data_IF_241757891609
#
_entry.id   IF_241757891609
#
_cell.length_a   1.000
_cell.length_b   1.000
_cell.length_c   1.000
_cell.angle_alpha   90.00
_cell.angle_beta   90.00
_cell.angle_gamma   90.00
#
_symmetry.space_group_name_H-M   'P 1'
#
loop_
_entity.id
_entity.type
_entity.pdbx_description
1 polymer ?
#
# COMPACT_ATOMS: atom_id res chain seq x y z
N UNK A 1 12.96 13.51 4.66
CA UNK A 1 12.70 13.28 6.41
C UNK A 1 13.43 12.78 7.51
N UNK A 2 14.09 13.74 8.25
CA UNK A 2 14.63 12.80 9.52
C UNK A 2 13.57 12.25 10.52
N UNK A 3 14.41 11.50 11.27
CA UNK A 3 13.69 10.58 11.87
C UNK A 3 13.45 11.43 13.14
N UNK A 4 12.11 11.72 13.95
CA UNK A 4 11.44 12.37 14.67
C UNK A 4 12.37 12.33 16.44
N UNK A 5 12.55 13.37 16.88
CA UNK A 5 13.50 13.55 18.25
C UNK A 5 12.98 12.06 19.42
N UNK A 6 11.37 12.55 19.46
CA UNK A 6 10.63 11.41 20.71
C UNK A 6 11.58 9.85 20.33
N UNK A 7 11.46 9.25 18.74
CA UNK A 7 11.76 7.92 18.40
C UNK A 7 12.97 8.09 18.77
N UNK A 8 14.39 9.19 18.39
CA UNK A 8 15.92 8.73 18.53
C UNK A 8 16.12 8.37 20.01
N UNK A 9 15.37 9.42 21.00
CA UNK A 9 15.15 9.32 22.00
C UNK A 9 14.90 7.82 23.08
N UNK A 10 13.88 7.45 22.41
CA UNK A 10 13.12 6.24 22.66
C UNK A 10 14.36 5.65 22.10
N UNK A 11 14.68 5.04 21.48
CA UNK A 11 16.27 4.05 20.65
C UNK A 11 17.18 4.13 21.24
N UNK A 12 17.62 5.12 22.34
CA UNK A 12 19.07 5.64 23.24
C UNK A 12 18.72 4.77 24.23
N UNK A 13 17.20 4.27 24.32
CA UNK A 13 17.71 3.75 26.42
C UNK A 13 17.64 2.36 26.27
N UNK A 14 18.25 1.78 27.68
CA UNK A 14 18.45 0.74 27.64
C UNK A 14 17.48 -1.07 27.46
N UNK A 15 16.66 -0.23 27.26
CA UNK A 15 15.30 -1.20 26.62
C UNK A 15 14.34 -0.31 25.76
N UNK A 16 14.59 -0.36 24.68
CA UNK A 16 14.25 0.45 23.91
C UNK A 16 12.54 -0.19 23.08
N UNK A 17 11.25 0.57 23.21
CA UNK A 17 10.21 -0.13 22.51
C UNK A 17 10.71 -0.87 21.14
N UNK A 18 9.58 -2.00 20.88
CA UNK A 18 9.51 -3.13 19.53
C UNK A 18 9.47 -1.94 18.60
N UNK A 19 10.21 -2.09 17.98
CA UNK A 19 10.06 -1.40 16.61
C UNK A 19 9.01 -2.47 15.53
N UNK A 20 7.86 -1.39 15.12
CA UNK A 20 6.79 -2.01 14.38
C UNK A 20 6.86 -2.10 12.57
N UNK A 21 6.76 -2.74 12.00
CA UNK A 21 6.54 -2.70 10.70
C UNK A 21 5.31 -2.93 10.04
N UNK A 22 4.64 -1.63 9.29
CA UNK A 22 3.57 -1.35 8.68
C UNK A 22 3.65 -1.38 7.29
N UNK A 23 3.05 -2.24 6.18
CA UNK A 23 2.88 -2.34 5.02
C UNK A 23 1.80 -1.57 4.59
N UNK A 24 1.60 -0.75 3.33
CA UNK A 24 0.50 -0.79 2.33
C UNK A 24 1.35 -0.69 1.35
N UNK A 25 -0.05 -1.17 0.47
CA UNK A 25 0.07 -1.44 -1.44
C UNK A 25 -1.19 -0.07 -1.59
N UNK A 26 -0.23 0.50 -2.44
CA UNK A 26 -1.31 1.49 -2.50
C UNK A 26 -1.09 1.28 -4.43
N UNK A 27 -2.72 0.56 -4.94
CA UNK A 27 -2.74 0.15 -6.31
C UNK A 27 -3.26 1.61 -7.11
N UNK A 28 -2.68 1.87 -8.07
CA UNK A 28 -3.06 2.64 -9.39
C UNK A 28 -4.34 2.83 -10.36
N UNK A 29 -5.15 3.65 -9.31
CA UNK A 29 -6.48 3.58 -10.64
C UNK A 29 -6.19 3.24 -11.74
N UNK A 30 -5.36 4.04 -12.77
CA UNK A 30 -5.43 3.64 -14.18
C UNK A 30 -4.99 2.29 -14.46
N UNK A 31 -4.33 1.62 -13.36
CA UNK A 31 -3.40 0.33 -14.04
C UNK A 31 -4.56 -1.00 -13.48
N UNK A 32 -5.37 -0.58 -12.54
CA UNK A 32 -6.28 -1.74 -12.00
C UNK A 32 -7.26 -1.60 -12.11
N UNK A 33 -8.21 -0.39 -12.21
CA UNK A 33 -9.41 -0.50 -12.21
C UNK A 33 -10.32 -0.10 -13.40
N UNK A 34 -11.04 -0.57 -14.02
CA UNK A 34 -12.13 -0.45 -15.06
C UNK A 34 -12.49 1.37 -15.06
N UNK A 35 -12.62 1.95 -16.23
CA UNK A 35 -13.21 2.74 -16.23
C UNK A 35 -14.62 2.58 -16.07
N UNK A 36 -15.86 4.01 -15.27
CA UNK A 36 -17.30 3.98 -15.36
C UNK A 36 -17.52 4.05 -16.97
N UNK A 37 -18.34 3.34 -17.10
CA UNK A 37 -18.87 3.49 -18.43
C UNK A 37 -20.59 4.24 -18.03
N UNK A 38 -21.32 4.63 -18.92
CA UNK A 38 -22.51 5.05 -18.81
C UNK A 38 -23.44 3.59 -19.39
N UNK A 39 -24.79 4.23 -18.84
CA UNK A 39 -25.55 3.29 -19.10
C UNK A 39 -25.50 1.55 -19.23
N UNK A 40 -24.44 1.24 -18.54
CA UNK A 40 -23.84 -0.33 -18.02
C UNK A 40 -24.45 -0.77 -16.63
N UNK A 41 -24.97 -2.13 -16.84
CA UNK A 41 -25.40 -2.68 -15.63
C UNK A 41 -24.24 -3.09 -14.56
N UNK A 42 -24.27 -3.01 -13.63
CA UNK A 42 -23.12 -3.19 -12.33
C UNK A 42 -24.10 -4.07 -11.35
N UNK A 43 -23.13 -4.94 -10.74
CA UNK A 43 -23.55 -5.82 -9.36
C UNK A 43 -22.87 -5.25 -8.60
N UNK A 44 -23.74 -5.55 -7.18
CA UNK A 44 -22.58 -5.42 -5.69
C UNK A 44 -21.37 -6.16 -5.66
N UNK A 45 -20.10 -4.88 -5.55
CA UNK A 45 -18.75 -5.75 -5.21
C UNK A 45 -18.37 -5.03 -6.60
N UNK A 46 -18.61 -4.75 -8.21
CA UNK A 46 -18.19 -3.83 -9.05
C UNK A 46 -17.40 -3.20 -8.40
N UNK A 47 -16.57 -2.57 -9.14
CA UNK A 47 -15.18 -1.66 -8.14
C UNK A 47 -14.93 -1.18 -9.58
N UNK A 48 -14.88 0.69 -9.86
CA UNK A 48 -15.08 1.71 -11.26
C UNK A 48 -13.87 2.77 -10.69
N UNK A 49 -12.83 3.13 -11.38
CA UNK A 49 -12.49 4.41 -11.33
C UNK A 49 -13.47 5.65 -12.39
N UNK A 50 -13.03 6.67 -11.57
CA UNK A 50 -13.27 7.97 -12.49
C UNK A 50 -12.65 8.07 -13.96
N UNK A 51 -13.20 8.53 -14.57
CA UNK A 51 -12.40 8.77 -15.73
C UNK A 51 -11.95 10.43 -15.54
N UNK A 52 -12.53 11.44 -14.41
CA UNK A 52 -12.14 12.70 -14.31
C UNK A 52 -11.12 12.60 -12.72
N UNK A 53 -9.95 11.79 -13.18
CA UNK A 53 -9.13 11.47 -11.86
C UNK A 53 -8.88 12.58 -11.40
N UNK A 54 -9.13 13.16 -9.82
CA UNK A 54 -8.80 13.94 -8.59
C UNK A 54 -8.01 13.15 -7.88
N UNK A 55 -6.88 13.31 -8.60
CA UNK A 55 -5.13 12.61 -7.49
C UNK A 55 -5.17 13.84 -6.73
N UNK A 56 -5.06 13.69 -5.30
CA UNK A 56 -4.64 14.43 -4.21
C UNK A 56 -3.36 14.34 -3.96
N UNK A 57 -2.56 15.83 -3.82
CA UNK A 57 -1.40 16.03 -4.04
C UNK A 57 0.03 15.16 -3.11
N UNK A 58 -0.72 13.75 -2.75
CA UNK A 58 -0.12 13.22 -1.59
C UNK A 58 1.26 12.33 -2.33
N UNK A 59 2.14 11.38 -2.07
CA UNK A 59 2.76 10.83 -2.88
C UNK A 59 3.23 9.33 -1.39
N UNK A 60 2.55 8.48 -2.77
CA UNK A 60 1.98 8.35 -3.81
C UNK A 60 0.67 8.85 -3.92
N UNK A 61 0.67 9.34 -5.21
CA UNK A 61 -0.58 9.82 -5.39
C UNK A 61 -2.10 8.95 -5.30
N UNK A 62 -3.09 9.60 -4.68
CA UNK A 62 -4.02 8.71 -4.31
C UNK A 62 -5.34 9.15 -4.52
N UNK A 63 -5.82 8.52 -5.40
CA UNK A 63 -7.63 8.80 -6.02
C UNK A 63 -8.25 7.92 -5.01
N UNK A 64 -9.13 7.98 -5.33
CA UNK A 64 -11.12 7.22 -4.97
C UNK A 64 -11.07 5.98 -6.62
N UNK A 65 -10.91 4.76 -5.64
CA UNK A 65 -12.33 4.24 -6.43
C UNK A 65 -13.77 3.88 -5.98
N UNK A 66 -14.99 3.58 -6.97
CA UNK A 66 -16.11 3.54 -6.48
C UNK A 66 -16.37 1.77 -6.29
N UNK A 67 -16.95 1.51 -5.20
CA UNK A 67 -17.39 0.25 -4.91
C UNK A 67 -19.10 0.30 -5.44
N UNK A 68 -19.44 -0.58 -6.07
CA UNK A 68 -20.64 -0.68 -6.20
C UNK A 68 -21.25 -1.40 -4.82
N UNK A 69 -22.21 -0.98 -4.04
CA UNK A 69 -22.81 -1.28 -3.38
C UNK A 69 -24.77 -1.63 -3.36
N UNK A 70 -24.99 -1.60 -4.48
CA UNK A 70 -26.17 -1.74 -5.14
C UNK A 70 -26.36 -1.57 -6.30
N UNK A 71 -26.67 -2.77 -6.96
CA UNK A 71 -26.42 -3.04 -8.11
C UNK A 71 -27.54 -2.61 -8.86
N UNK A 72 -27.71 -2.21 -10.42
CA UNK A 72 -28.08 -1.38 -10.49
C UNK A 72 -28.22 -1.08 -12.68
N UNK A 73 -28.29 -0.26 -13.45
CA UNK A 73 -27.66 0.45 -14.37
C UNK A 73 -27.11 1.83 -14.42
N UNK A 74 -26.53 1.80 -14.41
CA UNK A 74 -25.96 3.37 -14.40
C UNK A 74 -26.49 4.59 -15.10
N UNK A 75 -26.45 5.85 -14.79
CA UNK A 75 -26.63 7.09 -15.50
C UNK A 75 -26.26 7.05 -16.80
N UNK A 76 -26.98 7.90 -18.06
CA UNK A 76 -26.25 8.07 -18.83
C UNK A 76 -24.87 9.29 -18.82
N UNK A 77 -24.49 9.45 -17.68
CA UNK A 77 -23.58 10.75 -17.37
C UNK A 77 -22.28 10.67 -16.33
N UNK A 78 -21.25 10.38 -16.14
CA UNK A 78 -20.58 10.39 -14.95
C UNK A 78 -21.21 11.03 -13.52
N UNK A 79 -21.47 10.39 -12.72
CA UNK A 79 -22.06 10.97 -11.66
C UNK A 79 -21.18 12.26 -10.69
N UNK A 80 -21.65 13.28 -11.12
CA UNK A 80 -20.48 14.55 -10.40
C UNK A 80 -20.21 14.11 -9.20
N UNK A 81 -20.48 13.32 -8.39
CA UNK A 81 -20.12 13.36 -6.84
C UNK A 81 -18.89 12.23 -6.59
N UNK A 82 -18.57 11.83 -8.16
CA UNK A 82 -17.29 11.15 -7.90
C UNK A 82 -15.95 12.11 -7.68
N UNK A 83 -15.86 13.59 -8.85
CA UNK A 83 -15.11 14.62 -8.34
C UNK A 83 -13.98 14.71 -6.74
N UNK A 84 -15.52 14.58 -6.18
CA UNK A 84 -15.64 15.68 -4.36
C UNK A 84 -15.84 14.45 -3.42
N UNK A 85 -15.49 13.84 -3.97
CA UNK A 85 -16.20 12.31 -3.14
C UNK A 85 -15.12 11.90 -1.85
N UNK A 86 -15.29 11.74 -0.75
CA UNK A 86 -14.60 11.49 0.44
C UNK A 86 -14.80 10.22 0.82
N UNK A 87 -13.85 8.94 1.38
CA UNK A 87 -13.41 8.19 1.69
C UNK A 87 -14.67 7.50 2.63
N UNK A 88 -15.42 6.51 2.17
CA UNK A 88 -16.82 6.17 2.94
C UNK A 88 -18.15 6.71 2.16
N UNK A 89 -17.93 7.89 1.24
CA UNK A 89 -19.00 8.52 0.79
C UNK A 89 -19.98 7.77 -0.33
N UNK A 90 -21.14 8.02 -0.16
CA UNK A 90 -22.18 7.48 -0.90
C UNK A 90 -22.50 8.03 -1.95
N UNK A 91 -22.67 7.77 -3.34
CA UNK A 91 -23.29 8.78 -4.27
C UNK A 91 -23.86 7.48 -5.36
N UNK A 92 -25.20 8.22 -5.43
CA UNK A 92 -26.35 7.74 -6.41
C UNK A 92 -26.30 7.92 -7.85
N UNK A 93 -26.45 7.05 -8.47
CA UNK A 93 -26.51 6.94 -10.36
C UNK A 93 -26.95 6.17 -10.84
N UNK A 94 -28.26 7.17 -11.31
CA UNK A 94 -29.59 6.37 -11.27
C UNK A 94 -29.87 4.99 -10.61
N UNK A 95 -29.79 4.00 -10.91
CA UNK A 95 -29.94 2.83 -10.31
C UNK A 95 -28.90 2.08 -9.31
N UNK A 96 -27.85 2.76 -9.30
CA UNK A 96 -26.87 2.11 -9.04
C UNK A 96 -25.93 2.91 -7.81
N UNK A 97 -25.49 2.25 -6.61
CA UNK A 97 -25.14 3.33 -5.23
C UNK A 97 -23.63 2.80 -5.09
N UNK A 98 -22.95 4.23 -5.45
CA UNK A 98 -21.33 3.51 -4.91
C UNK A 98 -20.95 4.12 -4.18
N UNK A 99 -20.27 3.87 -3.06
CA UNK A 99 -19.51 3.91 -2.02
C UNK A 99 -17.29 4.25 -2.45
N UNK A 100 -16.92 5.43 -1.71
CA UNK A 100 -15.93 5.80 -2.54
C UNK A 100 -14.75 5.42 -1.61
N UNK A 101 -13.80 4.72 -1.94
CA UNK A 101 -12.81 4.00 -1.30
C UNK A 101 -11.28 4.28 -1.94
N UNK A 102 -10.31 4.09 -0.96
CA UNK A 102 -8.89 4.25 -1.31
C UNK A 102 -8.98 2.93 -1.56
N UNK A 103 -8.05 3.01 -2.66
CA UNK A 103 -7.24 1.78 -3.58
C UNK A 103 -5.84 0.90 -2.67
N UNK A 104 -6.14 0.77 -1.17
CA UNK A 104 -4.89 1.06 -0.59
C UNK A 104 -5.44 -0.16 0.48
N UNK A 105 -4.49 -1.37 0.38
CA UNK A 105 -4.41 -2.36 1.49
C UNK A 105 -3.05 -2.12 2.48
N UNK A 106 -3.79 -2.45 3.54
CA UNK A 106 -2.91 -1.94 4.69
C UNK A 106 -2.41 -3.38 5.49
N UNK A 107 -1.58 -3.95 6.02
CA UNK A 107 -1.28 -5.12 6.81
C UNK A 107 0.07 -4.94 7.17
N UNK A 108 0.49 -6.24 7.94
CA UNK A 108 1.66 -6.21 8.90
C UNK A 108 1.78 -7.78 8.69
N UNK A 109 2.91 -8.08 9.75
CA UNK A 109 3.77 -9.46 8.90
C UNK A 109 3.15 -10.37 10.14
N UNK A 110 2.09 -10.18 11.13
CA UNK A 110 1.35 -10.51 12.03
C UNK A 110 2.12 -11.56 13.40
N UNK A 111 3.44 -11.06 13.34
CA UNK A 111 4.31 -11.18 14.38
C UNK A 111 4.22 -10.67 15.61
N UNK A 112 3.88 -9.46 15.78
CA UNK A 112 3.56 -8.24 16.71
C UNK A 112 2.52 -9.00 17.73
N UNK A 113 2.77 -9.63 18.82
CA UNK A 113 2.21 -9.48 20.26
C UNK A 113 1.64 -8.82 20.63
N UNK A 114 0.57 -8.31 20.56
CA UNK A 114 -0.67 -7.49 21.87
C UNK A 114 -0.03 -8.17 23.25
N UNK A 115 -0.33 -7.06 24.29
CA UNK A 115 0.66 -7.08 25.50
C UNK A 115 -0.39 -8.42 26.03
N UNK A 116 -1.97 -8.18 25.97
CA UNK A 116 -2.51 -9.25 26.53
C UNK A 116 -3.02 -10.34 26.14
N UNK A 117 -2.20 -11.13 26.52
CA UNK A 117 -2.33 -12.96 26.37
C UNK A 117 -2.64 -13.65 24.96
N UNK A 118 -3.48 -12.89 24.04
CA UNK A 118 -4.03 -13.80 23.28
C UNK A 118 -3.82 -12.83 21.72
N UNK A 119 -3.11 -13.34 21.04
CA UNK A 119 -3.20 -13.35 20.17
C UNK A 119 -1.96 -12.64 18.91
N UNK A 120 -1.49 -13.13 17.95
CA UNK A 120 -0.23 -12.93 17.10
C UNK A 120 -1.17 -12.47 15.68
N UNK A 121 -2.39 -12.19 15.65
CA UNK A 121 -3.46 -12.21 14.70
C UNK A 121 -4.20 -10.79 14.73
N UNK A 122 -4.09 -10.09 15.63
CA UNK A 122 -4.45 -8.77 15.99
C UNK A 122 -4.26 -7.75 15.05
N UNK A 123 -5.46 -6.99 14.70
CA UNK A 123 -4.83 -5.66 13.72
C UNK A 123 -4.32 -4.51 14.34
N UNK A 124 -3.35 -4.61 13.94
CA UNK A 124 -2.36 -3.38 14.38
C UNK A 124 -3.24 -1.41 14.33
N UNK A 125 -3.40 -0.67 14.74
CA UNK A 125 -3.95 0.66 14.86
C UNK A 125 -2.75 1.52 14.66
N UNK A 126 -2.71 2.55 13.64
CA UNK A 126 -2.02 3.72 13.69
C UNK A 126 -2.08 4.08 12.78
N UNK A 127 -2.28 5.79 13.36
CA UNK A 127 -2.61 6.83 12.33
C UNK A 127 -4.13 7.10 12.02
N UNK A 128 -4.92 6.34 12.73
CA UNK A 128 -6.09 6.27 12.86
C UNK A 128 -6.44 4.73 11.37
N UNK A 129 -5.74 4.54 11.21
CA UNK A 129 -5.69 3.29 9.99
C UNK A 129 -5.36 1.93 10.59
N UNK A 130 -5.96 0.85 10.27
CA UNK A 130 -5.89 -0.26 10.65
C UNK A 130 -5.14 -1.23 9.40
N UNK A 131 -4.55 -1.85 9.75
CA UNK A 131 -3.25 -2.70 9.18
C UNK A 131 -3.21 -4.11 10.02
N UNK A 132 -3.85 -4.75 8.60
CA UNK A 132 -4.75 -5.82 9.07
C UNK A 132 -3.23 -7.07 9.44
N UNK A 133 -3.46 -8.57 9.99
CA UNK A 133 -2.54 -9.81 10.08
C UNK A 133 -2.45 -10.24 8.81
N UNK A 134 -0.90 -10.39 8.25
CA UNK A 134 -0.98 -10.63 7.00
C UNK A 134 0.55 -12.16 6.92
N UNK A 135 -0.23 -12.92 6.54
CA UNK A 135 1.80 -13.82 6.71
C UNK A 135 2.42 -13.05 5.41
N UNK A 136 3.56 -12.03 5.51
CA UNK A 136 4.60 -11.43 4.72
C UNK A 136 5.94 -11.72 5.21
N UNK A 137 6.71 -11.79 4.51
CA UNK A 137 8.13 -11.91 4.61
C UNK A 137 8.50 -10.93 3.94
N UNK A 138 9.60 -9.96 4.08
CA UNK A 138 10.17 -8.90 3.47
C UNK A 138 11.62 -9.06 3.56
N UNK A 139 12.38 -8.75 2.80
CA UNK A 139 13.88 -8.89 2.65
C UNK A 139 14.71 -7.89 2.08
N UNK A 140 15.90 -7.29 2.07
CA UNK A 140 16.38 -6.72 0.74
C UNK A 140 15.95 -5.26 0.88
N UNK A 141 15.41 -4.80 1.82
CA UNK A 141 15.78 -3.17 2.10
C UNK A 141 17.05 -2.81 2.57
N UNK A 142 17.88 -3.23 2.81
CA UNK A 142 19.63 -2.72 3.15
C UNK A 142 20.12 -1.22 2.32
N UNK A 143 20.34 -0.40 3.01
CA UNK A 143 20.77 0.50 1.97
C UNK A 143 22.25 0.24 2.29
N UNK A 144 23.31 0.08 0.85
CA UNK A 144 24.66 -0.46 0.87
C UNK A 144 25.19 0.86 0.66
N UNK A 145 26.51 1.07 1.45
CA UNK A 145 27.02 2.49 1.56
C UNK A 145 27.94 2.52 0.01
N UNK A 146 27.80 1.30 -0.97
CA UNK A 146 28.31 1.17 -2.23
C UNK A 146 27.63 1.93 -3.30
N UNK A 147 26.66 2.88 -3.07
CA UNK A 147 25.40 3.04 -3.90
C UNK A 147 24.30 2.61 -4.85
N UNK A 148 23.95 1.05 -4.69
CA UNK A 148 23.17 0.00 -5.11
C UNK A 148 22.42 0.49 -3.97
N UNK A 149 21.03 0.95 -5.43
CA UNK A 149 19.34 1.36 -4.92
C UNK A 149 19.21 -0.08 -4.26
N UNK A 150 18.86 -0.72 -3.22
CA UNK A 150 18.03 -1.75 -2.84
C UNK A 150 16.88 -2.11 -3.60
N UNK A 151 16.80 -3.63 -3.98
CA UNK A 151 15.67 -3.94 -4.50
C UNK A 151 14.78 -4.95 -3.79
N UNK A 152 13.83 -4.78 -2.83
CA UNK A 152 13.78 -5.36 -1.49
C UNK A 152 12.34 -6.26 -2.38
N UNK A 153 12.20 -7.43 -1.52
CA UNK A 153 11.35 -8.92 -1.90
C UNK A 153 10.23 -8.88 -1.44
N UNK A 154 9.00 -9.14 -1.88
CA UNK A 154 8.20 -8.99 -0.84
C UNK A 154 7.30 -10.51 -1.18
N UNK A 155 7.46 -11.29 -0.10
CA UNK A 155 6.92 -12.57 -0.34
C UNK A 155 5.67 -13.36 0.56
N UNK A 156 4.67 -13.05 0.03
CA UNK A 156 3.60 -13.22 0.65
C UNK A 156 2.89 -14.39 0.67
N UNK A 157 2.12 -14.91 1.81
CA UNK A 157 1.34 -16.30 1.54
C UNK A 157 0.20 -16.58 0.59
N UNK A 158 0.23 -17.28 -0.34
CA UNK A 158 -1.01 -17.23 -0.96
C UNK A 158 -2.37 -18.35 -0.59
N UNK A 159 -2.59 -18.22 0.58
CA UNK A 159 -3.30 -19.29 1.30
C UNK A 159 -4.90 -18.63 0.33
N UNK A 160 -5.52 -19.87 0.24
CA UNK A 160 -7.03 -19.27 -0.24
C UNK A 160 -7.66 -18.91 0.79
N UNK A 161 -8.88 -17.96 0.37
CA UNK A 161 -9.35 -16.94 1.53
C UNK A 161 -10.09 -17.86 2.07
N UNK A 162 -10.95 -19.19 1.82
CA UNK A 162 -11.41 -20.24 2.66
C UNK A 162 -10.13 -20.93 3.89
N UNK A 163 -9.09 -20.97 3.37
CA UNK A 163 -8.06 -21.23 4.33
C UNK A 163 -8.01 -20.88 5.31
N UNK A 164 -7.89 -19.24 5.01
CA UNK A 164 -7.44 -18.57 5.73
C UNK A 164 -8.92 -17.95 6.83
N UNK A 165 -10.20 -17.86 6.15
CA UNK A 165 -10.90 -18.03 7.17
C UNK A 165 -11.51 -18.75 8.10
N UNK A 166 -10.83 -20.39 7.72
CA UNK A 166 -11.03 -21.39 9.30
C UNK A 166 -9.58 -21.52 9.56
N UNK A 167 -8.67 -21.15 9.25
CA UNK A 167 -7.43 -20.91 10.25
C UNK A 167 -7.84 -19.87 11.25
N UNK A 168 -8.46 -18.69 10.63
CA UNK A 168 -8.30 -17.84 11.59
C UNK A 168 -9.64 -17.93 12.79
N UNK A 169 -10.42 -18.47 12.78
CA UNK A 169 -12.62 -19.15 13.17
C UNK A 169 -11.46 -19.69 13.94
N UNK A 170 -10.51 -20.88 13.79
CA UNK A 170 -9.89 -22.40 14.50
C UNK A 170 -9.51 -21.50 15.78
N UNK A 171 -8.45 -20.17 15.37
CA UNK A 171 -7.74 -19.90 16.48
C UNK A 171 -8.58 -18.13 17.14
N UNK A 172 -9.70 -18.59 17.25
CA UNK A 172 -10.36 -17.16 18.13
C UNK A 172 -10.15 -15.96 17.02
N UNK A 173 -9.57 -15.72 16.29
CA UNK A 173 -9.11 -14.59 15.19
C UNK A 173 -10.97 -14.07 14.60
N UNK A 174 -10.92 -13.19 14.15
CA UNK A 174 -11.70 -12.62 13.39
C UNK A 174 -11.74 -12.83 11.79
N UNK A 175 -12.28 -13.76 10.92
CA UNK A 175 -12.18 -13.87 9.48
C UNK A 175 -11.29 -13.01 8.76
N UNK A 176 -9.82 -13.51 8.36
CA UNK A 176 -9.81 -12.34 7.43
C UNK A 176 -10.57 -11.57 6.42
N UNK A 177 -10.59 -10.46 6.43
CA UNK A 177 -11.05 -9.77 5.25
C UNK A 177 -10.83 -10.34 4.05
N UNK A 178 -12.02 -10.01 3.53
CA UNK A 178 -12.41 -10.36 2.31
C UNK A 178 -11.57 -9.58 1.12
N UNK A 179 -10.03 -9.66 1.37
CA UNK A 179 -9.43 -8.98 0.01
C UNK A 179 -7.74 -9.38 0.53
N UNK A 180 -7.86 -10.63 0.79
CA UNK A 180 -6.69 -10.99 0.83
C UNK A 180 -5.77 -10.48 -0.65
N UNK A 181 -4.21 -10.65 -0.68
CA UNK A 181 -3.31 -9.43 -1.81
C UNK A 181 -4.14 -10.78 -2.98
N UNK A 182 -4.07 -12.09 -2.74
CA UNK A 182 -4.79 -12.96 -3.98
C UNK A 182 -5.89 -12.54 -4.06
N UNK A 183 -7.06 -12.44 -3.57
CA UNK A 183 -7.94 -11.86 -3.96
C UNK A 183 -8.10 -10.65 -5.10
N UNK A 184 -7.17 -9.23 -4.47
CA UNK A 184 -6.82 -8.59 -5.04
C UNK A 184 -6.28 -8.71 -6.64
N UNK A 185 -5.54 -9.59 -6.57
CA UNK A 185 -5.03 -10.35 -7.80
C UNK A 185 -5.58 -10.59 -8.93
N UNK A 186 -7.01 -11.17 -8.32
CA UNK A 186 -7.74 -11.96 -8.74
C UNK A 186 -8.75 -10.82 -9.74
N UNK A 187 -8.73 -9.82 -8.71
CA UNK A 187 -9.83 -8.72 -9.28
C UNK A 187 -9.04 -8.25 -10.25
N UNK A 188 -7.58 -7.40 -10.01
CA UNK A 188 -6.86 -7.03 -11.29
C UNK A 188 -6.59 -7.73 -12.31
N UNK A 189 -6.55 -8.90 -12.20
CA UNK A 189 -6.24 -9.48 -13.10
C UNK A 189 -7.86 -9.91 -14.03
N UNK A 190 -8.60 -9.76 -13.50
CA UNK A 190 -10.09 -9.73 -14.37
C UNK A 190 -10.29 -8.26 -15.13
N UNK A 191 -9.33 -7.05 -15.21
CA UNK A 191 -9.54 -6.08 -15.77
C UNK A 191 -7.75 -5.70 -16.77
N UNK A 192 -6.93 -6.18 -16.22
CA UNK A 192 -5.96 -6.53 -17.47
C UNK A 192 -4.98 -7.74 -17.24
N UNK A 193 -5.26 -8.89 -18.02
CA UNK A 193 -4.77 -10.13 -17.83
C UNK A 193 -3.37 -9.77 -17.60
N UNK A 194 -2.64 -10.25 -16.65
CA UNK A 194 -0.91 -10.23 -16.08
C UNK A 194 -0.63 -9.06 -15.64
N UNK A 195 -1.73 -8.70 -15.02
CA UNK A 195 -1.21 -6.91 -14.42
C UNK A 195 -0.59 -7.15 -13.25
N UNK A 196 -0.79 -8.29 -12.18
CA UNK A 196 -0.53 -8.53 -11.11
C UNK A 196 -0.25 -7.57 -10.38
N UNK A 197 -0.99 -7.02 -10.17
CA UNK A 197 -0.32 -5.64 -9.00
C UNK A 197 1.16 -5.00 -9.44
N UNK A 198 1.69 -5.06 -10.97
CA UNK A 198 2.72 -4.59 -11.17
C UNK A 198 2.55 -3.36 -11.30
N UNK A 199 3.79 -2.10 -11.12
CA UNK A 199 3.22 -0.63 -11.13
C UNK A 199 2.48 -0.32 -9.57
N UNK A 200 1.93 -0.85 -8.90
CA UNK A 200 1.52 -0.79 -7.62
C UNK A 200 2.84 0.04 -6.80
N UNK A 201 2.79 0.78 -5.77
CA UNK A 201 3.31 1.67 -4.80
C UNK A 201 2.87 0.50 -3.49
N UNK A 202 4.39 0.47 -2.95
CA UNK A 202 4.97 -0.52 -1.89
C UNK A 202 5.19 0.55 -0.54
N UNK A 203 4.32 0.83 0.38
CA UNK A 203 5.06 1.87 1.46
C UNK A 203 5.06 0.80 2.88
N UNK A 204 6.27 0.97 3.27
CA UNK A 204 7.23 0.55 4.19
C UNK A 204 7.04 1.77 5.72
N UNK A 205 5.74 1.27 6.75
CA UNK A 205 6.15 1.95 7.66
C UNK A 205 6.52 1.42 8.55
N UNK A 206 7.43 1.96 9.84
CA UNK A 206 8.76 1.67 10.56
C UNK A 206 7.91 2.73 12.02
N UNK A 207 7.79 2.19 13.01
CA UNK A 207 7.01 3.20 14.23
C UNK A 207 7.51 1.97 15.55
N UNK A 208 7.41 2.57 16.39
CA UNK A 208 7.17 2.22 17.69
C UNK A 208 6.56 1.87 18.26
N UNK A 209 6.28 0.88 19.18
CA UNK A 209 5.13 0.05 19.60
C UNK A 209 4.53 1.20 20.35
N UNK A 210 5.58 2.02 21.08
CA UNK A 210 5.19 2.87 22.21
C UNK A 210 3.96 3.87 21.38
N UNK A 211 3.86 4.42 20.41
CA UNK A 211 3.43 5.46 19.29
C UNK A 211 2.33 4.94 19.04
N UNK A 212 2.04 3.71 18.84
CA UNK A 212 0.40 3.32 18.52
C UNK A 212 -0.36 3.76 19.00
N UNK A 213 -1.48 3.83 18.22
CA UNK A 213 -2.83 4.00 18.84
C UNK A 213 -3.57 3.82 20.09
N UNK A 214 -4.14 4.45 20.63
CA UNK A 214 -4.72 4.18 21.74
C UNK A 214 -5.47 2.51 21.78
N UNK A 215 -6.16 2.45 20.40
CA UNK A 215 -7.23 1.15 20.48
C UNK A 215 -6.17 -0.01 20.21
N UNK A 216 -4.84 -0.04 20.47
CA UNK A 216 -3.85 -1.45 20.67
C UNK A 216 -3.98 -1.58 21.94
N UNK A 217 -4.05 -0.82 23.11
CA UNK A 217 -4.14 -1.06 24.48
C UNK A 217 -5.06 -0.70 25.31
N UNK A 218 -5.80 -1.23 25.04
CA UNK A 218 -7.40 -1.34 25.86
C UNK A 218 -8.14 -0.12 25.56
N UNK A 219 -8.36 1.06 24.83
CA UNK A 219 -8.18 2.36 24.57
C UNK A 219 -7.20 3.30 25.20
N UNK A 220 -6.43 3.17 26.29
CA UNK A 220 -5.73 3.96 26.72
C UNK A 220 -4.35 3.67 26.45
N UNK A 221 -3.45 4.88 25.89
CA UNK A 221 -2.18 5.23 24.79
C UNK A 221 -2.01 6.50 25.75
N UNK A 222 -1.48 7.25 26.88
CA UNK A 222 -0.80 8.60 26.61
C UNK A 222 0.10 8.97 25.71
N UNK A 223 1.07 8.20 25.10
CA UNK A 223 1.99 8.17 24.27
C UNK A 223 1.68 8.13 22.66
N UNK A 224 0.32 8.15 22.09
CA UNK A 224 -0.26 7.75 21.29
C UNK A 224 0.24 9.04 20.06
N UNK A 225 1.07 8.73 18.92
CA UNK A 225 1.94 9.79 18.36
C UNK A 225 2.04 9.43 17.01
N UNK A 226 1.64 9.38 15.78
CA UNK A 226 1.57 9.30 14.31
C UNK A 226 2.37 9.59 13.59
N UNK A 227 2.96 10.60 13.93
CA UNK A 227 4.14 11.29 13.54
C UNK A 227 5.43 10.70 14.38
N UNK A 228 5.35 9.92 15.02
CA UNK A 228 6.75 9.85 15.49
C UNK A 228 6.54 8.30 15.00
N UNK A 229 7.51 8.03 13.83
CA UNK A 229 7.74 7.12 12.53
C UNK A 229 9.02 6.94 12.05
N UNK A 230 9.83 6.76 11.69
CA UNK A 230 10.74 6.19 10.42
C UNK A 230 10.12 6.70 9.45
N UNK A 231 11.27 7.63 8.15
CA UNK A 231 11.41 7.55 7.24
C UNK A 231 10.48 6.71 6.46
N UNK A 232 9.03 7.12 5.74
CA UNK A 232 8.64 6.36 4.85
C UNK A 232 9.28 5.42 3.79
N UNK A 233 9.40 4.14 3.52
CA UNK A 233 10.62 3.68 2.80
C UNK A 233 9.71 3.41 1.51
N UNK A 234 9.87 4.33 0.03
CA UNK A 234 8.94 3.29 -1.08
C UNK A 234 9.13 3.17 -2.06
N UNK A 235 8.68 1.98 -2.60
CA UNK A 235 8.91 1.64 -3.58
C UNK A 235 7.96 1.38 -4.84
N UNK A 236 8.47 0.62 -5.95
CA UNK A 236 7.30 0.18 -6.80
C UNK A 236 7.25 -0.76 -7.15
N UNK A 237 6.27 -1.98 -7.27
CA UNK A 237 6.30 -3.43 -7.80
C UNK A 237 6.49 -3.74 -8.98
N UNK A 238 7.73 -4.29 -9.16
CA UNK A 238 8.40 -3.75 -10.35
C UNK A 238 7.75 -5.43 -11.14
N UNK A 239 7.98 -6.19 -10.54
CA UNK A 239 7.53 -7.62 -11.00
C UNK A 239 6.98 -8.51 -10.06
N UNK A 240 6.66 -9.85 -10.59
CA UNK A 240 6.24 -10.67 -10.07
C UNK A 240 7.02 -11.82 -10.21
N UNK A 241 8.08 -12.33 -9.22
CA UNK A 241 9.05 -13.43 -9.56
C UNK A 241 8.64 -14.88 -9.26
N UNK A 242 7.71 -15.41 -8.25
CA UNK A 242 7.34 -16.56 -8.12
C UNK A 242 5.84 -16.09 -7.75
N UNK A 243 4.72 -17.15 -8.30
CA UNK A 243 3.56 -17.84 -8.13
C UNK A 243 3.42 -19.19 -8.05
N UNK A 244 3.08 -19.71 -6.88
CA UNK A 244 2.67 -20.67 -6.45
C UNK A 244 1.47 -20.95 -5.51
N UNK A 245 0.81 -22.49 -5.49
CA UNK A 245 -0.37 -22.98 -4.73
C UNK A 245 0.08 -21.67 -2.67
N UNK A 246 1.51 -21.98 -2.59
CA UNK A 246 1.68 -21.58 -1.24
C UNK A 246 1.94 -19.86 -1.02
N UNK A 247 2.97 -19.82 -2.21
CA UNK A 247 3.44 -18.20 -2.03
C UNK A 247 3.21 -17.47 -3.09
N UNK A 248 3.12 -15.80 -2.59
CA UNK A 248 4.13 -15.21 -3.89
C UNK A 248 4.51 -14.06 -3.68
N UNK A 249 5.80 -14.05 -4.53
CA UNK A 249 6.71 -13.10 -4.33
C UNK A 249 6.62 -12.24 -5.79
N UNK A 250 7.03 -11.18 -4.94
CA UNK A 250 7.13 -9.59 -5.69
C UNK A 250 8.36 -9.00 -5.44
N UNK A 251 9.53 -8.81 -6.76
CA UNK A 251 10.99 -8.09 -6.40
C UNK A 251 10.35 -6.31 -6.53
N UNK A 252 10.66 -5.96 -5.91
CA UNK A 252 10.12 -4.29 -5.59
C UNK A 252 11.49 -3.67 -6.42
N UNK A 253 11.60 -2.38 -6.94
CA UNK A 253 12.36 -1.08 -7.29
C UNK A 253 12.28 0.47 -6.60
N UNK A 254 13.13 1.12 -6.30
CA UNK A 254 13.12 2.14 -6.49
C UNK A 254 12.31 2.71 -7.49
N UNK A 255 11.72 4.08 -7.55
CA UNK A 255 11.32 5.05 -8.77
C UNK A 255 12.07 5.25 -9.85
N UNK A 256 13.53 5.87 -9.00
CA UNK A 256 14.60 6.10 -9.87
C UNK A 256 15.37 5.24 -10.79
N UNK A 257 14.72 3.70 -10.59
CA UNK A 257 15.74 2.95 -11.31
C UNK A 257 14.79 2.05 -12.00
N UNK A 258 13.58 1.95 -11.89
CA UNK A 258 12.35 2.11 -12.85
C UNK A 258 12.19 3.42 -14.23
N UNK A 259 11.85 4.44 -13.30
CA UNK A 259 11.93 5.77 -15.21
C UNK A 259 12.97 5.47 -15.52
N UNK A 260 14.20 4.90 -15.28
CA UNK A 260 15.44 4.84 -16.84
C UNK A 260 16.09 6.39 -16.32
N UNK A 261 15.63 6.80 -15.52
CA UNK A 261 16.39 7.88 -15.12
C UNK A 261 17.71 7.77 -14.65
N UNK A 262 19.12 9.05 -15.49
CA UNK A 262 19.82 8.87 -15.99
C UNK A 262 20.48 10.14 -15.02
N UNK A 263 21.50 9.88 -13.76
CA UNK A 263 21.97 10.72 -13.41
C UNK A 263 23.38 10.83 -13.41
N UNK A 264 24.16 12.03 -13.83
CA UNK A 264 23.49 12.79 -14.16
C UNK A 264 22.62 12.63 -15.47
N UNK A 265 22.05 13.21 -16.07
CA UNK A 265 21.22 13.66 -17.17
C UNK A 265 21.75 14.02 -18.44
N UNK A 266 22.88 14.59 -18.39
CA UNK A 266 23.63 15.11 -19.47
C UNK A 266 25.27 14.22 -18.48
N UNK A 267 26.14 14.08 -19.57
CA UNK A 267 27.60 13.59 -19.40
C UNK A 267 28.07 15.22 -20.17
N UNK A 268 29.56 15.47 -19.73
CA UNK A 268 30.02 16.54 -19.62
C UNK A 268 31.12 15.91 -21.07
N UNK A 269 30.53 16.15 -21.97
CA UNK A 269 31.67 15.68 -23.07
C UNK A 269 31.91 17.31 -23.50
N UNK A 270 33.07 17.27 -24.79
CA UNK A 270 33.53 18.54 -25.19
C UNK A 270 32.83 18.82 -26.58
N UNK A 271 31.79 17.82 -26.64
CA UNK A 271 30.83 18.15 -28.03
C UNK A 271 29.34 19.29 -27.43
N UNK A 272 29.31 19.01 -26.42
CA UNK A 272 28.35 20.07 -25.68
C UNK A 272 28.86 21.29 -25.04
N UNK A 273 29.88 20.58 -24.08
CA UNK A 273 30.97 21.58 -23.88
C UNK A 273 32.61 22.12 -24.02
N UNK A 274 33.02 23.34 -25.38
CA UNK A 274 33.90 23.21 -26.43
C UNK A 274 34.91 23.14 -25.18
N UNK A 275 34.79 23.92 -23.72
CA UNK A 275 35.79 23.83 -22.93
C UNK A 275 36.47 23.41 -22.18
N UNK A 276 35.64 22.38 -22.15
CA UNK A 276 36.50 20.87 -21.59
C UNK A 276 37.81 20.28 -22.12
N UNK A 277 38.40 20.44 -21.21
CA UNK A 277 40.02 19.49 -21.83
C UNK A 277 40.82 20.48 -22.54
N UNK A 278 40.84 21.67 -22.37
CA UNK A 278 41.32 22.68 -22.85
C UNK A 278 42.22 23.62 -21.62
N UNK A 279 43.34 23.31 -21.43
CA UNK A 279 44.28 23.80 -20.09
C UNK A 279 44.73 25.26 -20.80
N UNK A 280 44.33 26.49 -20.21
CA UNK A 280 44.43 27.76 -20.53
C UNK A 280 45.82 27.86 -20.07
N UNK A 281 47.03 27.85 -21.24
CA UNK A 281 48.10 28.83 -21.08
C UNK A 281 48.49 29.38 -21.01
#
# INVERSE_FOLDING_TARGET
MSTPTNTVTELQKNNPSEIIELFEVHLDQRLHYADWEANKAYTAGDTVSSTSLVLDNSFPPQGMVFECTSGGTSGGSLPGGFASASEGGTITDNGVTWTAKRPIKRFHAGTNLKTTTTLHEASIHFGGKVYEPFPVQTEGFDMTSKGTLPRPRLTISNLSPSLSNTFSVANGGSALPSGTISAMMLEVNKITVGNDLIGSTLVRIRTLRKFLDSANFNSTNATADSTQKFPDEIYMIARKTLENQEIVQFECASMFDMAGIKAPKRQILPSEFPAIGEFFQ
#
